data_IF_427352345335
#
_entry.id   IF_427352345335
#
_cell.length_a   1.000
_cell.length_b   1.000
_cell.length_c   1.000
_cell.angle_alpha   90.00
_cell.angle_beta   90.00
_cell.angle_gamma   90.00
#
_symmetry.space_group_name_H-M   'P 1'
#
loop_
_entity.id
_entity.type
_entity.pdbx_description
1 polymer ?
#
# COMPACT_ATOMS: atom_id res chain seq x y z
N UNK A 1 -7.86 13.18 -8.39
CA UNK A 1 -8.91 13.84 -7.65
C UNK A 1 -10.02 13.68 -6.59
N UNK A 2 -10.40 12.26 -6.94
CA UNK A 2 -11.56 11.83 -5.98
C UNK A 2 -10.62 11.07 -5.13
N UNK A 3 -10.32 10.22 -5.74
CA UNK A 3 -8.87 9.58 -4.05
C UNK A 3 -8.66 10.62 -3.38
N UNK A 4 -7.85 11.74 -3.72
CA UNK A 4 -7.27 12.26 -2.41
C UNK A 4 -8.53 13.21 -2.12
N UNK A 5 -9.57 13.72 -2.60
CA UNK A 5 -10.73 14.08 -2.05
C UNK A 5 -11.33 12.95 -0.65
N UNK A 6 -11.60 11.90 -1.31
CA UNK A 6 -12.20 10.58 -0.25
C UNK A 6 -10.85 10.71 0.95
N UNK A 7 -9.68 10.42 0.61
CA UNK A 7 -8.58 10.68 1.65
C UNK A 7 -8.69 11.53 2.66
N UNK A 8 -8.83 12.95 2.24
CA UNK A 8 -9.12 14.15 3.01
C UNK A 8 -10.28 14.44 3.64
N UNK A 9 -11.37 13.74 3.85
CA UNK A 9 -13.02 13.58 4.19
C UNK A 9 -12.16 12.62 5.00
N UNK A 10 -11.71 11.62 5.09
CA UNK A 10 -11.24 10.75 6.00
C UNK A 10 -10.57 11.30 7.42
N UNK A 11 -9.49 12.07 6.88
CA UNK A 11 -8.73 12.64 7.60
C UNK A 11 -9.61 14.08 8.39
N UNK A 12 -10.71 14.72 7.62
CA UNK A 12 -11.16 15.24 8.50
C UNK A 12 -12.11 14.69 9.72
N UNK A 13 -12.75 13.94 9.02
CA UNK A 13 -13.47 12.46 10.13
C UNK A 13 -12.42 12.49 11.56
N UNK A 14 -11.37 12.00 10.95
CA UNK A 14 -10.50 11.74 12.24
C UNK A 14 -10.32 13.12 13.03
N UNK A 15 -9.97 14.01 12.09
CA UNK A 15 -9.63 15.55 12.93
C UNK A 15 -10.53 15.88 14.16
N UNK A 16 -11.92 16.14 13.47
CA UNK A 16 -13.26 16.52 14.15
C UNK A 16 -13.76 15.28 14.97
N UNK A 17 -13.44 14.19 14.84
CA UNK A 17 -14.12 13.38 15.58
C UNK A 17 -15.37 12.96 15.44
N UNK A 18 -15.52 11.10 14.78
CA UNK A 18 -16.73 10.95 14.45
C UNK A 18 -18.12 11.20 14.63
N UNK A 19 -17.79 11.05 15.97
CA UNK A 19 -19.38 11.76 16.47
C UNK A 19 -19.78 12.89 15.76
N UNK A 20 -18.48 14.32 16.69
CA UNK A 20 -19.28 15.42 16.13
C UNK A 20 -19.24 15.67 14.40
N UNK A 21 -18.26 14.54 13.62
CA UNK A 21 -18.93 14.71 12.12
C UNK A 21 -20.24 14.66 11.93
N UNK A 22 -20.49 13.40 12.38
CA UNK A 22 -22.03 13.08 11.96
C UNK A 22 -23.04 13.99 12.62
N UNK A 23 -23.13 14.49 13.79
CA UNK A 23 -23.77 15.40 14.30
C UNK A 23 -23.83 17.04 13.49
N UNK A 24 -22.75 17.15 13.03
CA UNK A 24 -22.58 18.13 11.99
C UNK A 24 -23.07 18.29 10.87
N UNK A 25 -22.85 16.73 10.34
CA UNK A 25 -23.76 16.87 8.90
C UNK A 25 -25.13 16.75 9.11
N UNK A 26 -25.73 16.23 10.16
CA UNK A 26 -27.49 16.37 10.95
C UNK A 26 -27.61 17.96 10.80
N UNK A 27 -27.08 18.39 11.86
CA UNK A 27 -27.27 19.73 11.81
C UNK A 27 -27.01 20.75 10.02
N UNK A 28 -26.06 20.29 9.40
CA UNK A 28 -26.05 21.11 7.93
C UNK A 28 -27.30 20.61 7.39
N UNK A 29 -27.29 19.30 7.13
CA UNK A 29 -28.60 18.89 6.32
C UNK A 29 -29.96 19.55 6.68
N UNK A 30 -30.65 19.49 8.33
CA UNK A 30 -31.32 20.28 8.50
C UNK A 30 -31.87 21.39 7.97
N UNK A 31 -30.72 21.99 8.34
CA UNK A 31 -30.31 23.92 8.14
C UNK A 31 -30.66 24.30 6.26
N UNK A 32 -29.57 23.15 5.43
CA UNK A 32 -30.33 23.59 3.95
C UNK A 32 -30.59 22.67 3.34
N UNK A 33 -31.87 22.44 4.28
CA UNK A 33 -32.31 21.22 3.33
C UNK A 33 -33.36 21.64 1.82
N UNK A 34 -32.96 21.20 0.61
CA UNK A 34 -33.44 21.25 -0.92
C UNK A 34 -32.55 22.81 -1.17
N UNK A 35 -31.78 23.29 -0.74
CA UNK A 35 -30.93 24.25 -1.04
C UNK A 35 -29.48 24.26 -1.33
N UNK A 36 -28.88 25.16 -2.37
CA UNK A 36 -27.29 24.89 -2.87
C UNK A 36 -26.63 25.33 -1.22
N UNK A 37 -25.79 24.56 -1.21
CA UNK A 37 -24.54 25.25 -0.46
C UNK A 37 -23.19 25.29 -0.62
N UNK A 38 -22.17 26.09 0.16
CA UNK A 38 -20.48 25.88 -0.31
C UNK A 38 -19.70 24.94 1.17
N UNK A 39 -18.54 25.03 0.72
CA UNK A 39 -17.87 24.39 1.82
C UNK A 39 -17.69 25.58 3.13
N UNK A 40 -17.98 26.30 3.55
CA UNK A 40 -18.20 27.18 4.24
C UNK A 40 -19.39 26.53 5.22
N UNK A 41 -20.39 26.58 4.71
CA UNK A 41 -22.05 25.98 4.95
C UNK A 41 -21.77 25.27 6.06
N UNK A 42 -21.02 24.15 5.50
CA UNK A 42 -20.58 22.18 6.05
C UNK A 42 -19.77 22.75 7.25
N UNK A 43 -18.55 23.29 7.19
CA UNK A 43 -16.95 23.76 8.42
C UNK A 43 -17.72 24.68 9.74
N UNK A 44 -18.47 25.31 9.37
CA UNK A 44 -19.90 26.28 10.36
C UNK A 44 -20.05 24.78 11.59
N UNK A 45 -20.78 24.36 10.76
CA UNK A 45 -21.54 23.19 11.54
C UNK A 45 -20.78 22.26 12.05
N UNK A 46 -19.87 21.95 11.29
CA UNK A 46 -18.14 21.44 11.85
C UNK A 46 -17.25 21.73 12.79
N UNK A 47 -17.30 23.00 12.79
CA UNK A 47 -16.30 23.58 13.87
C UNK A 47 -17.75 23.76 15.23
N UNK A 48 -18.27 24.17 15.25
CA UNK A 48 -20.00 24.14 16.19
C UNK A 48 -19.83 23.03 17.20
N UNK A 49 -19.87 21.82 16.39
CA UNK A 49 -19.67 20.66 17.06
C UNK A 49 -18.85 19.76 17.34
N UNK A 50 -17.69 20.41 16.70
CA UNK A 50 -16.18 19.61 17.53
C UNK A 50 -14.92 20.89 18.06
N UNK A 51 -15.75 21.58 18.18
CA UNK A 51 -15.07 23.08 19.21
C UNK A 51 -13.64 23.02 18.39
N UNK A 52 -13.30 22.62 17.58
CA UNK A 52 -11.71 22.71 16.42
C UNK A 52 -12.58 23.96 15.23
N UNK A 53 -11.28 25.09 15.38
CA UNK A 53 -11.32 25.59 14.04
C UNK A 53 -10.62 25.48 13.36
N UNK A 54 -11.67 25.22 12.15
CA UNK A 54 -11.01 24.51 11.14
C UNK A 54 -10.78 25.42 9.53
N UNK A 55 -10.86 26.81 10.05
CA UNK A 55 -10.15 27.69 8.90
C UNK A 55 -8.29 27.22 8.34
N UNK A 56 -7.86 27.14 9.62
CA UNK A 56 -6.18 26.57 9.38
C UNK A 56 -6.07 25.43 8.32
N UNK A 57 -6.80 24.44 9.00
CA UNK A 57 -6.93 22.82 8.43
C UNK A 57 -7.64 23.04 6.79
N UNK A 58 -8.05 23.68 6.21
CA UNK A 58 -9.06 24.16 5.10
C UNK A 58 -8.20 24.70 4.44
N UNK A 59 -7.20 26.10 4.86
CA UNK A 59 -6.30 26.22 4.09
C UNK A 59 -4.99 25.67 4.09
N UNK A 60 -4.27 24.76 4.58
CA UNK A 60 -3.07 24.13 4.62
C UNK A 60 -3.98 22.54 3.49
N UNK A 61 -4.82 22.11 3.97
CA UNK A 61 -5.04 21.15 3.17
C UNK A 61 -6.15 20.90 1.59
N UNK A 62 -6.76 21.95 1.70
CA UNK A 62 -7.22 22.53 0.34
C UNK A 62 -6.99 23.53 -0.80
N UNK A 63 -6.21 24.02 -0.05
CA UNK A 63 -5.76 25.42 -0.84
C UNK A 63 -4.16 25.17 -1.22
N UNK A 64 -3.77 24.12 -0.60
CA UNK A 64 -2.20 23.78 -0.92
C UNK A 64 -2.36 22.53 -1.76
N UNK A 65 -0.45 22.20 -2.34
CA UNK A 65 -0.42 21.18 -3.03
C UNK A 65 1.13 20.61 -2.69
N UNK A 66 1.02 19.06 -2.53
CA UNK A 66 1.67 18.29 -2.21
C UNK A 66 1.31 17.19 -0.98
N UNK A 67 2.35 16.48 -0.71
CA UNK A 67 2.34 15.41 0.00
C UNK A 67 3.13 15.14 1.15
N UNK A 68 2.95 15.23 2.31
CA UNK A 68 4.31 15.44 3.35
C UNK A 68 4.58 13.83 3.35
N UNK A 69 6.17 13.77 3.50
CA UNK A 69 6.59 12.79 4.22
C UNK A 69 6.36 12.45 5.65
N UNK A 70 6.21 11.30 6.86
CA UNK A 70 6.16 10.71 7.80
C UNK A 70 7.39 9.90 8.26
N UNK A 71 8.42 10.60 9.19
CA UNK A 71 9.22 9.17 9.19
C UNK A 71 9.20 8.51 10.43
N UNK A 72 9.73 7.83 11.20
CA UNK A 72 10.12 7.54 11.97
C UNK A 72 11.53 7.64 12.71
N UNK A 73 11.94 8.35 14.06
CA UNK A 73 13.16 9.11 13.99
C UNK A 73 12.81 7.94 15.82
N UNK A 74 13.87 6.95 16.58
CA UNK A 74 13.49 6.02 17.41
C UNK A 74 15.17 6.23 17.83
N UNK A 75 14.72 6.46 19.12
CA UNK A 75 15.61 6.21 20.19
C UNK A 75 15.51 5.23 20.79
N UNK A 76 16.28 3.85 21.19
CA UNK A 76 16.08 2.76 21.39
C UNK A 76 17.51 2.25 22.47
N UNK A 77 17.22 1.90 24.05
CA UNK A 77 17.65 1.20 25.09
C UNK A 77 17.26 0.47 25.58
N UNK A 78 18.13 -0.71 26.28
CA UNK A 78 17.43 -1.86 26.68
C UNK A 78 16.53 -2.66 25.85
N UNK A 79 16.77 -2.50 24.27
CA UNK A 79 15.42 -2.98 23.76
C UNK A 79 14.30 -2.22 23.85
N UNK A 80 13.85 -1.42 24.20
CA UNK A 80 12.91 -0.26 24.88
C UNK A 80 12.84 0.86 23.79
N UNK A 81 12.02 1.81 23.49
CA UNK A 81 11.80 2.76 22.89
C UNK A 81 12.49 3.92 23.84
N UNK A 82 13.20 4.31 24.38
CA UNK A 82 13.44 5.22 25.04
C UNK A 82 12.97 6.99 24.58
N UNK A 83 12.80 7.00 23.31
CA UNK A 83 12.17 8.22 22.18
C UNK A 83 11.48 7.79 21.71
N UNK A 84 10.26 7.98 20.84
CA UNK A 84 9.65 7.75 19.56
C UNK A 84 9.52 9.67 18.92
N UNK A 85 9.95 9.75 18.27
CA UNK A 85 9.46 11.31 17.25
C UNK A 85 9.01 10.61 15.62
N UNK A 86 7.94 11.17 15.24
CA UNK A 86 7.61 11.19 13.54
C UNK A 86 7.96 12.63 13.51
N UNK A 87 8.82 12.58 12.56
CA UNK A 87 9.27 13.75 11.71
C UNK A 87 8.84 13.51 10.83
N UNK A 88 8.43 15.05 10.08
CA UNK A 88 7.84 15.67 8.82
C UNK A 88 8.43 15.93 8.19
N UNK A 89 8.52 15.57 6.44
CA UNK A 89 9.27 16.49 5.85
C UNK A 89 7.97 17.24 4.87
N UNK A 90 8.50 18.55 4.17
CA UNK A 90 7.55 19.02 3.67
C UNK A 90 7.51 18.22 1.63
N UNK A 91 6.37 18.66 1.13
CA UNK A 91 6.55 18.25 -0.06
C UNK A 91 7.76 18.63 -1.07
N UNK A 92 8.09 17.46 -1.52
CA UNK A 92 9.14 17.66 -2.79
C UNK A 92 9.02 18.38 -3.86
N UNK A 93 6.92 17.48 -4.67
CA UNK A 93 6.65 18.19 -5.12
C UNK A 93 5.22 19.38 -4.72
N UNK A 94 4.66 20.37 -5.25
CA UNK A 94 5.79 21.09 -6.58
C UNK A 94 7.19 21.68 -5.60
N UNK A 95 8.32 21.78 -6.12
CA UNK A 95 9.48 22.36 -5.98
C UNK A 95 9.44 23.78 -4.89
N UNK A 96 10.29 23.92 -4.20
CA UNK A 96 9.99 24.92 -3.00
C UNK A 96 8.95 25.01 -2.29
N UNK A 97 8.00 23.67 -1.75
CA UNK A 97 7.21 23.70 -1.46
C UNK A 97 7.80 23.66 0.68
N UNK A 98 7.50 24.26 1.31
CA UNK A 98 7.54 24.08 3.05
C UNK A 98 6.03 23.77 3.53
N UNK A 99 4.85 23.55 3.25
CA UNK A 99 3.77 23.42 4.37
C UNK A 99 3.94 21.86 4.75
N UNK A 100 4.02 22.49 6.20
CA UNK A 100 4.01 21.29 7.43
C UNK A 100 2.48 21.31 7.80
N UNK A 101 1.64 19.81 7.67
CA UNK A 101 0.18 19.71 7.29
C UNK A 101 0.17 19.48 8.87
N UNK A 102 -0.77 19.13 9.51
CA UNK A 102 -1.25 19.42 10.69
C UNK A 102 -1.86 17.86 10.09
N UNK A 103 -1.85 16.75 10.99
CA UNK A 103 -1.84 15.74 10.63
C UNK A 103 -2.58 14.64 12.26
N UNK A 104 -3.89 14.33 12.32
CA UNK A 104 -4.80 13.40 13.06
C UNK A 104 -4.17 12.35 12.64
N UNK A 105 -3.18 10.79 13.68
CA UNK A 105 -3.01 9.60 12.82
C UNK A 105 -2.95 8.81 13.78
N UNK A 106 -2.78 7.78 13.59
CA UNK A 106 -2.60 6.68 14.89
C UNK A 106 -1.16 6.21 14.34
N UNK A 107 -0.48 5.86 15.39
CA UNK A 107 0.78 4.93 15.57
C UNK A 107 0.73 3.48 16.35
N UNK A 108 0.52 2.22 15.52
CA UNK A 108 1.14 1.15 16.02
C UNK A 108 2.17 0.10 15.99
N UNK A 109 2.34 -0.35 16.84
CA UNK A 109 3.05 -0.97 17.57
C UNK A 109 2.84 -2.69 16.79
N UNK A 110 3.56 -3.35 15.89
CA UNK A 110 3.07 -4.80 15.96
C UNK A 110 4.39 -5.85 16.33
N UNK A 111 3.91 -7.32 16.76
CA UNK A 111 4.66 -7.96 17.28
C UNK A 111 4.32 -9.34 16.36
N UNK A 112 5.63 -9.66 16.08
CA UNK A 112 5.45 -11.19 15.40
C UNK A 112 5.20 -12.35 16.48
N UNK A 113 4.25 -12.80 16.12
CA UNK A 113 4.53 -14.33 17.31
C UNK A 113 4.13 -15.61 16.31
N UNK A 114 4.97 -16.33 16.65
CA UNK A 114 4.43 -17.46 15.47
C UNK A 114 4.92 -16.89 13.87
N UNK A 115 4.37 -17.64 13.14
CA UNK A 115 3.92 -16.58 11.95
C UNK A 115 2.65 -15.30 12.02
N UNK A 116 2.40 -15.07 13.13
CA UNK A 116 1.21 -13.63 12.88
C UNK A 116 1.59 -12.51 13.41
N UNK A 117 1.90 -11.46 12.59
CA UNK A 117 1.62 -10.24 12.79
C UNK A 117 0.48 -9.44 13.54
N UNK A 118 0.43 -9.13 15.16
CA UNK A 118 -0.07 -8.88 15.89
C UNK A 118 0.14 -7.36 16.26
N UNK A 119 -0.97 -6.82 16.39
CA UNK A 119 -1.26 -5.13 17.20
C UNK A 119 -1.22 -5.73 18.34
N UNK A 120 -0.25 -4.90 18.99
CA UNK A 120 0.49 -4.77 20.48
C UNK A 120 -0.28 -3.42 21.07
N UNK A 121 -0.23 -2.85 20.41
CA UNK A 121 -0.60 -1.23 21.14
C UNK A 121 -0.67 -0.07 19.98
N UNK A 122 -1.83 0.76 20.36
CA UNK A 122 -1.67 2.06 19.30
C UNK A 122 -2.27 3.30 19.95
N UNK A 123 -2.04 4.47 19.07
CA UNK A 123 -1.87 5.42 20.03
C UNK A 123 -2.50 6.64 18.96
N UNK A 124 -3.34 7.28 18.91
CA UNK A 124 -3.88 8.44 18.25
C UNK A 124 -3.34 9.68 18.83
N UNK A 125 -2.58 10.47 17.92
CA UNK A 125 -1.92 11.44 18.34
C UNK A 125 -2.39 12.94 17.15
N UNK A 126 -2.03 14.15 17.33
CA UNK A 126 -1.85 15.16 16.69
C UNK A 126 -0.47 15.72 16.44
N UNK A 127 -0.01 15.33 14.90
CA UNK A 127 1.28 15.44 14.49
C UNK A 127 1.33 17.27 14.47
N UNK A 128 2.29 17.79 14.54
CA UNK A 128 2.33 19.20 13.90
C UNK A 128 3.90 19.89 13.72
N UNK A 129 4.25 20.54 13.01
CA UNK A 129 5.54 21.42 12.61
C UNK A 129 6.54 20.07 12.31
N UNK A 130 7.42 20.31 12.41
CA UNK A 130 9.25 19.35 11.56
C UNK A 130 8.87 17.99 12.68
N UNK A 131 8.85 17.78 13.91
CA UNK A 131 8.75 16.88 14.64
C UNK A 131 7.87 16.94 15.81
N UNK A 132 7.23 15.56 15.92
CA UNK A 132 5.96 15.35 17.61
C UNK A 132 6.63 14.32 18.08
N UNK A 133 6.96 14.44 19.08
CA UNK A 133 6.79 13.21 20.12
C UNK A 133 6.12 12.49 19.95
N UNK A 134 6.19 11.24 20.37
CA UNK A 134 4.77 9.63 20.47
C UNK A 134 4.82 9.63 21.96
N UNK A 135 4.87 10.68 23.13
CA UNK A 135 5.15 10.17 24.87
C UNK A 135 4.43 9.07 25.16
N UNK A 136 3.58 8.54 24.33
CA UNK A 136 2.81 7.37 25.16
C UNK A 136 2.79 5.89 24.91
N UNK A 137 4.38 6.02 24.16
CA UNK A 137 4.76 4.85 23.22
C UNK A 137 6.38 4.88 24.12
N UNK A 138 6.76 6.06 25.04
CA UNK A 138 7.63 5.54 25.79
C UNK A 138 7.98 4.79 26.45
N UNK A 139 8.60 3.78 26.62
CA UNK A 139 9.49 2.87 27.59
C UNK A 139 8.67 1.12 27.03
N UNK A 140 7.87 1.19 25.62
CA UNK A 140 7.64 0.16 25.04
C UNK A 140 8.45 -0.47 24.59
N UNK A 141 8.23 -2.18 24.62
CA UNK A 141 9.07 -2.96 23.40
C UNK A 141 9.08 -2.43 22.43
N UNK A 142 10.56 -2.87 22.04
CA UNK A 142 10.81 -2.32 20.67
C UNK A 142 9.74 -3.59 19.59
N UNK A 143 9.05 -3.18 18.99
CA UNK A 143 7.76 -3.62 18.02
C UNK A 143 8.91 -4.17 16.99
N UNK A 144 8.23 -5.24 16.67
CA UNK A 144 8.98 -5.71 14.98
C UNK A 144 8.38 -5.08 13.85
N UNK A 145 7.11 -4.61 14.30
CA UNK A 145 5.98 -3.73 12.97
C UNK A 145 6.13 -2.65 13.58
N UNK A 146 6.76 -0.99 13.86
CA UNK A 146 5.85 0.29 13.94
C UNK A 146 5.65 0.77 12.35
N UNK A 147 4.20 1.18 12.89
CA UNK A 147 3.15 1.81 11.67
C UNK A 147 2.73 2.98 11.94
N UNK A 148 3.28 4.06 11.85
CA UNK A 148 3.15 5.72 11.12
C UNK A 148 1.82 5.69 10.36
N UNK A 149 0.91 6.27 10.43
CA UNK A 149 -0.68 6.44 10.10
C UNK A 149 -1.27 5.10 10.27
N UNK A 150 -1.15 4.32 11.05
CA UNK A 150 -2.14 3.14 11.36
C UNK A 150 -3.74 3.44 11.12
N UNK A 151 -4.65 2.71 10.60
CA UNK A 151 -5.81 2.90 10.35
C UNK A 151 -6.30 4.02 8.95
N UNK A 152 -5.02 4.09 8.11
CA UNK A 152 -5.17 5.45 6.96
C UNK A 152 -6.04 6.59 7.54
N UNK A 153 -5.51 7.11 8.57
CA UNK A 153 -6.33 7.98 8.95
C UNK A 153 -5.43 9.59 8.70
N UNK A 154 -4.96 9.42 7.90
CA UNK A 154 -4.07 10.90 7.33
C UNK A 154 -3.90 10.69 5.69
N UNK A 155 -3.79 11.84 5.30
CA UNK A 155 -2.97 11.57 3.91
C UNK A 155 -1.53 12.43 3.55
N UNK A 156 -0.52 11.12 3.90
CA UNK A 156 0.67 11.12 4.23
C UNK A 156 1.62 10.31 3.11
N UNK A 157 2.74 10.22 2.79
CA UNK A 157 3.52 9.15 2.59
C UNK A 157 3.86 8.79 3.99
N UNK A 158 4.17 7.82 3.69
CA UNK A 158 5.14 7.44 5.37
C UNK A 158 6.18 5.88 5.02
N UNK A 159 6.99 6.43 6.01
CA UNK A 159 8.42 5.96 6.06
C UNK A 159 8.11 4.57 6.97
N UNK A 160 9.16 3.42 6.66
CA UNK A 160 9.03 2.48 7.65
C UNK A 160 10.53 2.77 8.19
N UNK A 161 10.61 1.87 9.18
CA UNK A 161 12.70 2.37 9.72
C UNK A 161 12.77 0.58 9.58
N UNK A 162 14.17 0.03 9.50
CA UNK A 162 14.75 -1.05 9.00
C UNK A 162 14.22 -2.12 9.28
N UNK A 163 13.63 -2.45 11.09
CA UNK A 163 13.23 -3.33 11.48
C UNK A 163 12.08 -3.92 10.73
N UNK A 164 10.69 -2.84 10.65
CA UNK A 164 9.89 -2.55 10.08
C UNK A 164 9.80 -3.11 8.96
N UNK A 165 10.19 -2.80 7.75
CA UNK A 165 10.92 -3.21 6.43
C UNK A 165 11.38 -4.84 6.50
N UNK A 166 12.36 -5.37 7.62
CA UNK A 166 12.78 -6.74 7.45
C UNK A 166 11.45 -7.54 7.79
N UNK A 167 10.72 -7.38 8.85
CA UNK A 167 9.38 -7.61 9.13
C UNK A 167 8.67 -8.26 7.94
N UNK A 168 8.31 -6.48 7.09
CA UNK A 168 7.62 -7.24 5.88
C UNK A 168 8.35 -8.26 4.48
N UNK A 169 9.45 -8.18 5.28
CA UNK A 169 10.43 -9.38 3.66
C UNK A 169 9.68 -10.62 4.12
N UNK A 170 9.42 -10.72 5.20
CA UNK A 170 9.11 -12.39 5.81
C UNK A 170 7.53 -12.41 6.09
N UNK A 171 6.50 -11.17 6.68
CA UNK A 171 5.78 -11.61 7.57
C UNK A 171 4.49 -10.74 6.59
N UNK A 172 4.68 -10.07 5.76
CA UNK A 172 3.64 -9.33 4.93
C UNK A 172 2.48 -9.86 4.78
N UNK A 173 2.02 -11.30 4.18
CA UNK A 173 1.38 -11.85 4.19
C UNK A 173 0.56 -12.39 5.84
N UNK A 174 0.85 -12.18 6.60
CA UNK A 174 0.60 -12.52 8.15
C UNK A 174 -0.38 -11.52 8.64
N UNK A 175 -0.14 -10.53 8.23
CA UNK A 175 -0.93 -9.45 9.23
C UNK A 175 -2.12 -9.86 8.82
N UNK A 176 -3.25 -10.03 9.66
CA UNK A 176 -4.38 -10.80 9.32
C UNK A 176 -5.43 -9.20 9.02
N UNK A 177 -5.30 -7.82 9.70
CA UNK A 177 -5.84 -6.77 9.24
C UNK A 177 -5.87 -6.88 8.08
N UNK A 178 -7.03 -6.36 7.00
CA UNK A 178 -6.89 -6.41 5.44
C UNK A 178 -5.99 -4.58 5.32
N UNK A 179 -6.91 -3.96 6.31
CA UNK A 179 -6.39 -2.47 5.62
C UNK A 179 -4.81 -2.27 6.38
N UNK A 180 -4.25 -2.67 7.19
CA UNK A 180 -3.36 -2.64 7.88
C UNK A 180 -1.80 -2.77 6.46
N UNK A 181 -2.85 -4.28 6.41
CA UNK A 181 -1.75 -5.38 4.95
C UNK A 181 -1.83 -4.25 3.74
N UNK A 182 -2.89 -3.45 3.19
CA UNK A 182 -3.08 -2.54 2.25
C UNK A 182 -1.78 -1.54 2.36
N UNK A 183 -1.59 -1.08 3.69
CA UNK A 183 -0.94 -0.02 3.95
C UNK A 183 0.56 -0.47 3.72
N UNK A 184 0.77 -1.53 4.45
CA UNK A 184 2.05 -2.00 4.16
C UNK A 184 2.38 -1.98 2.36
N UNK A 185 1.71 -2.42 1.84
CA UNK A 185 1.85 -2.69 0.08
C UNK A 185 1.87 -1.00 -0.13
N UNK A 186 1.41 -0.26 0.24
CA UNK A 186 1.22 1.23 -0.65
C UNK A 186 2.61 1.86 -0.09
N UNK A 187 2.97 2.09 1.40
CA UNK A 187 4.02 2.23 2.11
C UNK A 187 5.27 1.52 0.77
N UNK A 188 5.42 0.17 0.81
CA UNK A 188 6.54 -0.45 -0.09
C UNK A 188 6.87 -0.15 -1.16
N UNK A 189 5.61 0.38 -1.62
CA UNK A 189 5.69 1.04 -3.69
C UNK A 189 6.02 2.48 -2.84
N UNK A 190 5.09 3.03 -2.25
CA UNK A 190 5.91 4.80 -2.52
C UNK A 190 7.52 4.94 -2.23
N UNK A 191 8.03 4.21 -1.34
CA UNK A 191 9.17 3.44 -0.58
C UNK A 191 9.64 3.51 -2.10
N UNK A 192 9.84 2.55 -2.30
CA UNK A 192 10.27 1.80 -4.17
C UNK A 192 10.65 3.04 -5.07
N UNK A 193 9.03 3.55 -5.21
CA UNK A 193 9.11 5.00 -6.11
C UNK A 193 10.00 5.84 -5.54
N UNK A 194 10.21 6.36 -4.47
CA UNK A 194 10.90 7.76 -4.05
C UNK A 194 12.59 7.02 -3.64
N UNK A 195 13.11 6.11 -3.83
CA UNK A 195 14.48 5.42 -4.08
C UNK A 195 14.71 5.59 -2.15
N UNK A 196 13.78 4.77 -1.53
CA UNK A 196 13.95 4.70 -0.23
C UNK A 196 14.37 2.98 -0.45
N UNK A 197 13.95 2.12 -0.93
CA UNK A 197 14.10 0.81 -0.70
C UNK A 197 14.45 0.67 -2.11
N UNK A 198 15.10 -0.57 -2.19
CA UNK A 198 15.34 -1.22 -3.56
C UNK A 198 14.29 -1.70 -4.29
N UNK A 199 14.08 -2.20 -5.61
CA UNK A 199 13.58 -3.04 -6.12
C UNK A 199 13.46 -4.39 -5.89
N UNK A 200 15.01 -4.52 -5.43
CA UNK A 200 15.17 -6.06 -4.60
C UNK A 200 14.37 -6.83 -3.87
N UNK A 201 14.65 -5.12 -2.70
CA UNK A 201 13.52 -5.15 -1.27
C UNK A 201 12.23 -5.48 -1.25
N UNK A 202 11.73 -4.55 -2.67
CA UNK A 202 10.06 -4.68 -2.61
C UNK A 202 9.85 -6.25 -3.32
N UNK A 203 10.48 -6.45 -4.22
CA UNK A 203 9.96 -8.18 -4.96
C UNK A 203 9.51 -8.80 -4.17
N UNK A 204 11.08 -9.09 -2.89
CA UNK A 204 11.02 -9.72 -1.69
C UNK A 204 10.10 -9.70 -0.64
N UNK A 205 9.36 -8.35 -0.19
CA UNK A 205 8.25 -8.13 0.22
C UNK A 205 6.91 -8.77 -0.58
N UNK A 206 6.95 -8.32 -2.01
CA UNK A 206 5.65 -8.70 -2.85
C UNK A 206 5.68 -10.53 -2.88
N UNK A 207 7.11 -11.13 -3.10
CA UNK A 207 6.93 -12.78 -3.35
C UNK A 207 6.66 -13.05 -1.80
N UNK A 208 7.19 -12.37 -0.97
CA UNK A 208 6.42 -13.61 0.78
C UNK A 208 5.16 -13.27 1.11
N UNK A 209 4.72 -11.82 0.84
CA UNK A 209 3.44 -11.40 1.11
C UNK A 209 2.25 -11.96 0.54
N UNK A 210 3.01 -12.37 -0.83
CA UNK A 210 1.62 -12.59 -1.68
C UNK A 210 0.67 -13.77 -1.26
N UNK A 211 0.91 -14.77 -0.86
CA UNK A 211 0.30 -16.03 -0.34
C UNK A 211 -0.54 -15.82 0.64
N UNK A 212 -0.32 -14.84 1.30
CA UNK A 212 -1.83 -14.17 2.27
C UNK A 212 -2.13 -13.03 1.96
N UNK A 213 -2.50 -12.86 1.11
CA UNK A 213 -3.48 -11.81 0.02
C UNK A 213 -4.67 -12.20 0.04
N UNK A 214 -5.69 -11.66 0.27
CA UNK A 214 -7.17 -12.57 0.09
C UNK A 214 -7.68 -11.59 -0.87
N UNK A 215 -7.28 -10.25 -0.95
CA UNK A 215 -7.80 -9.00 -2.10
C UNK A 215 -7.62 -9.17 -3.54
N UNK A 216 -7.74 -9.84 -4.51
CA UNK A 216 -7.85 -10.22 -5.92
C UNK A 216 -7.43 -9.12 -6.61
N UNK A 217 -8.06 -7.88 -6.31
CA UNK A 217 -7.54 -6.34 -6.91
C UNK A 217 -6.06 -5.97 -5.79
N UNK A 218 -5.83 -6.58 -5.25
CA UNK A 218 -4.72 -6.34 -4.54
C UNK A 218 -3.47 -7.00 -4.96
N UNK A 219 -3.75 -8.18 -5.56
CA UNK A 219 -3.06 -9.41 -5.76
C UNK A 219 -2.10 -8.54 -7.65
N UNK A 220 -3.52 -8.30 -8.20
CA UNK A 220 -3.55 -7.68 -9.04
C UNK A 220 -2.69 -6.88 -9.47
N UNK A 221 -2.87 -5.65 -8.76
CA UNK A 221 -2.07 -4.14 -8.52
C UNK A 221 -0.63 -4.99 -8.33
N UNK A 222 -0.18 -5.34 -7.58
CA UNK A 222 0.87 -6.27 -6.42
C UNK A 222 2.04 -6.78 -8.05
N UNK A 223 0.69 -7.82 -8.86
CA UNK A 223 1.44 -8.39 -10.02
C UNK A 223 2.07 -7.27 -11.32
N UNK A 224 1.23 -6.26 -11.48
CA UNK A 224 1.89 -5.19 -12.15
C UNK A 224 3.00 -4.62 -11.67
N UNK A 225 2.83 -3.85 -10.55
CA UNK A 225 4.16 -3.44 -9.31
C UNK A 225 5.09 -4.58 -9.50
N UNK A 226 5.72 -5.69 -9.19
CA UNK A 226 6.17 -6.57 -9.63
C UNK A 226 7.19 -6.31 -10.67
N UNK A 227 6.32 -6.49 -12.12
CA UNK A 227 6.82 -6.15 -13.21
C UNK A 227 7.12 -4.42 -13.74
N UNK A 228 6.85 -3.83 -12.92
CA UNK A 228 7.54 -1.90 -13.14
C UNK A 228 8.60 -2.02 -12.35
N UNK A 229 8.60 -2.33 -11.05
CA UNK A 229 9.85 -2.83 -10.09
C UNK A 229 10.69 -3.10 -10.92
N UNK A 230 10.48 -4.56 -11.53
CA UNK A 230 12.05 -4.53 -12.14
C UNK A 230 12.73 -4.12 -13.57
N UNK A 231 11.29 -3.69 -14.08
CA UNK A 231 11.50 -3.15 -15.44
C UNK A 231 12.11 -1.57 -15.60
N UNK A 232 11.67 -0.92 -14.14
CA UNK A 232 11.71 0.91 -14.32
C UNK A 232 12.91 1.42 -12.72
N UNK A 233 12.71 0.23 -11.84
CA UNK A 233 13.22 0.49 -10.50
C UNK A 233 14.44 -0.03 -10.62
N UNK A 234 14.59 -1.62 -11.62
CA UNK A 234 16.10 -2.13 -10.70
C UNK A 234 17.37 -1.65 -11.61
N UNK A 235 18.20 -1.42 -11.23
CA UNK A 235 19.51 -1.51 -11.30
C UNK A 235 19.53 -2.57 -12.50
N UNK A 236 20.16 -2.15 -13.59
CA UNK A 236 20.08 -2.91 -15.26
C UNK A 236 21.30 -3.76 -15.00
N UNK A 237 22.21 -3.86 -13.99
CA UNK A 237 22.99 -5.22 -13.89
C UNK A 237 22.52 -6.36 -13.40
N UNK A 238 21.32 -6.16 -12.29
CA UNK A 238 20.51 -7.25 -11.53
C UNK A 238 19.23 -7.30 -12.63
N UNK A 239 18.76 -6.56 -13.62
CA UNK A 239 17.31 -6.79 -13.95
C UNK A 239 17.03 -8.12 -14.72
N UNK A 240 17.74 -8.98 -15.11
CA UNK A 240 17.74 -9.72 -15.78
C UNK A 240 17.59 -10.83 -14.80
N UNK A 241 18.39 -11.07 -13.88
CA UNK A 241 18.43 -12.02 -12.39
C UNK A 241 16.80 -11.45 -12.32
N UNK A 242 16.15 -10.42 -11.77
CA UNK A 242 15.06 -10.14 -10.78
C UNK A 242 14.13 -10.25 -11.97
N UNK A 243 13.99 -10.23 -13.18
CA UNK A 243 12.92 -11.13 -14.19
C UNK A 243 12.59 -12.47 -13.77
N UNK A 244 13.66 -13.56 -13.61
CA UNK A 244 13.87 -14.66 -13.89
C UNK A 244 13.16 -14.81 -12.05
N UNK A 245 13.99 -13.94 -11.23
CA UNK A 245 13.44 -14.17 -9.66
C UNK A 245 11.71 -14.35 -9.52
N UNK A 246 11.21 -12.77 -10.50
CA UNK A 246 9.88 -12.60 -10.38
C UNK A 246 9.18 -13.68 -11.18
N UNK A 247 9.26 -13.99 -12.14
CA UNK A 247 8.52 -15.02 -12.90
C UNK A 247 9.02 -16.39 -11.79
N UNK A 248 9.76 -17.16 -11.98
CA UNK A 248 9.49 -18.18 -10.74
C UNK A 248 8.74 -18.19 -9.74
N UNK A 249 8.61 -17.00 -9.02
CA UNK A 249 7.52 -16.54 -7.73
C UNK A 249 6.81 -16.31 -8.47
N UNK A 250 6.34 -15.95 -9.25
CA UNK A 250 4.90 -16.20 -9.94
C UNK A 250 4.14 -17.42 -9.82
N UNK A 251 4.97 -18.21 -10.40
CA UNK A 251 5.01 -19.62 -11.03
C UNK A 251 4.78 -20.34 -9.92
N UNK A 252 5.62 -20.29 -8.76
CA UNK A 252 5.09 -21.18 -7.53
C UNK A 252 4.19 -20.86 -7.13
N UNK A 253 3.79 -19.36 -6.50
CA UNK A 253 2.06 -18.79 -6.39
C UNK A 253 1.26 -19.44 -7.04
N UNK A 254 1.47 -19.54 -8.55
CA UNK A 254 0.21 -20.02 -9.43
C UNK A 254 0.55 -22.16 -9.09
N UNK A 255 1.29 -22.79 -8.71
CA UNK A 255 0.98 -23.98 -8.28
C UNK A 255 0.83 -24.11 -6.54
N UNK A 256 0.65 -23.32 -5.83
CA UNK A 256 0.28 -23.41 -4.74
C UNK A 256 -1.28 -22.36 -4.48
N UNK A 257 -1.88 -22.33 -5.36
CA UNK A 257 -3.03 -21.34 -5.15
C UNK A 257 -4.05 -22.58 -5.33
N UNK A 258 -4.75 -22.17 -4.50
CA UNK A 258 -6.02 -23.01 -4.33
C UNK A 258 -7.12 -23.64 -5.98
N UNK A 259 -7.35 -24.10 -6.59
CA UNK A 259 -7.66 -24.77 -7.62
C UNK A 259 -9.12 -24.23 -8.05
N UNK A 260 -9.77 -23.61 -8.88
CA UNK A 260 -10.75 -22.63 -9.37
C UNK A 260 -11.03 -21.37 -8.74
N UNK A 261 -9.97 -20.36 -8.11
CA UNK A 261 -9.85 -19.37 -7.67
C UNK A 261 -9.18 -18.42 -8.89
N UNK A 262 -9.56 -17.11 -8.25
CA UNK A 262 -9.77 -16.24 -9.19
C UNK A 262 -7.79 -15.81 -8.89
N UNK A 263 -7.66 -16.07 -7.75
CA UNK A 263 -5.71 -15.92 -7.71
C UNK A 263 -5.11 -16.95 -8.73
N UNK A 264 -5.74 -17.86 -8.64
CA UNK A 264 -5.02 -19.30 -9.71
C UNK A 264 -4.96 -18.91 -11.11
N UNK A 265 -6.23 -18.29 -11.38
CA UNK A 265 -6.57 -17.64 -12.60
C UNK A 265 -5.62 -15.88 -13.02
N UNK A 266 -5.45 -15.30 -12.00
CA UNK A 266 -4.33 -14.32 -11.84
C UNK A 266 -3.33 -14.29 -11.90
N UNK A 267 -2.46 -15.17 -11.49
CA UNK A 267 -1.20 -15.89 -11.36
C UNK A 267 -1.15 -16.77 -12.67
N UNK A 268 -1.79 -17.13 -13.24
CA UNK A 268 -1.62 -17.82 -14.50
C UNK A 268 -1.29 -16.36 -15.40
N UNK A 269 -2.18 -15.47 -15.50
CA UNK A 269 -2.22 -14.12 -16.57
C UNK A 269 -0.75 -14.02 -16.13
N UNK A 270 -0.58 -13.48 -14.83
CA UNK A 270 0.96 -12.44 -14.47
C UNK A 270 2.27 -13.59 -14.64
N UNK A 271 2.28 -15.23 -14.85
CA UNK A 271 3.09 -16.05 -15.36
C UNK A 271 3.60 -15.57 -16.51
N UNK A 272 2.12 -15.28 -17.42
CA UNK A 272 2.74 -15.24 -18.90
C UNK A 272 3.06 -13.97 -19.24
N UNK A 273 2.52 -12.89 -18.20
CA UNK A 273 3.47 -11.75 -18.47
C UNK A 273 4.92 -11.49 -17.88
N UNK A 274 5.22 -12.41 -17.15
CA UNK A 274 7.07 -12.49 -16.72
C UNK A 274 7.86 -13.29 -17.20
N UNK A 275 7.63 -14.80 -17.82
CA UNK A 275 8.48 -15.73 -18.62
C UNK A 275 9.21 -15.11 -18.97
N UNK A 276 10.49 -15.31 -18.82
CA UNK A 276 11.90 -14.98 -19.62
C UNK A 276 12.32 -16.53 -19.90
N UNK A 277 12.38 -17.18 -19.19
CA UNK A 277 13.29 -18.48 -19.97
C UNK A 277 12.47 -19.44 -20.38
N UNK A 278 13.15 -20.05 -21.61
CA UNK A 278 12.96 -21.35 -22.31
C UNK A 278 12.02 -22.04 -21.63
N UNK A 279 12.82 -22.40 -20.09
CA UNK A 279 12.03 -23.64 -19.01
C UNK A 279 10.84 -23.04 -18.75
N UNK A 280 10.58 -21.59 -18.49
CA UNK A 280 9.46 -21.06 -17.90
C UNK A 280 8.21 -20.95 -19.25
N UNK A 281 8.70 -20.79 -20.48
CA UNK A 281 7.81 -20.66 -21.84
C UNK A 281 7.47 -21.93 -22.38
N UNK A 282 8.30 -23.33 -21.71
CA UNK A 282 7.95 -24.28 -22.13
C UNK A 282 6.64 -24.29 -20.97
N UNK A 283 6.56 -24.34 -19.44
CA UNK A 283 5.32 -23.99 -18.60
C UNK A 283 4.36 -23.74 -18.75
N UNK A 284 4.10 -22.40 -19.68
CA UNK A 284 3.26 -21.20 -20.21
C UNK A 284 2.60 -22.42 -21.61
N UNK A 285 3.25 -22.80 -22.47
CA UNK A 285 2.66 -23.31 -23.05
C UNK A 285 1.68 -24.87 -22.96
N UNK A 286 2.66 -25.54 -21.57
CA UNK A 286 1.32 -26.36 -20.58
C UNK A 286 0.27 -25.91 -20.37
N UNK A 287 0.41 -24.78 -19.76
CA UNK A 287 -0.51 -24.25 -18.87
C UNK A 287 -1.60 -24.25 -20.14
N UNK A 288 -1.61 -23.92 -21.28
CA UNK A 288 -2.82 -23.98 -22.39
C UNK A 288 -3.29 -25.12 -22.78
N UNK A 289 -2.27 -26.06 -22.40
CA UNK A 289 -2.85 -27.65 -22.63
C UNK A 289 -3.48 -28.31 -21.68
N UNK A 290 -3.79 -27.64 -20.27
CA UNK A 290 -5.00 -27.95 -19.59
C UNK A 290 -3.66 -28.48 -18.23
N UNK A 291 -2.60 -28.07 -18.12
CA UNK A 291 -1.90 -28.87 -17.27
C UNK A 291 -2.04 -28.68 -15.67
N UNK A 292 -2.38 -27.34 -15.19
CA UNK A 292 -3.06 -26.55 -13.79
C UNK A 292 -4.12 -27.06 -13.99
N UNK A 293 -4.12 -28.26 -13.14
CA UNK A 293 -5.89 -28.65 -12.31
C UNK A 293 -6.24 -27.32 -12.00
N UNK A 294 -7.58 -27.26 -12.14
CA UNK A 294 -8.77 -26.57 -11.72
C UNK A 294 -8.74 -24.69 -12.53
N UNK A 295 -7.37 -24.80 -13.30
CA UNK A 295 -7.51 -23.44 -14.39
C UNK A 295 -8.65 -23.93 -15.31
N UNK A 296 -10.10 -23.23 -15.53
CA UNK A 296 -10.61 -23.56 -16.88
C UNK A 296 -9.68 -22.26 -18.00
N UNK A 297 -9.18 -22.69 -18.69
CA UNK A 297 -8.72 -21.97 -19.89
C UNK A 297 -10.15 -21.59 -21.19
N UNK A 298 -10.71 -20.99 -20.70
CA UNK A 298 -11.46 -20.29 -21.54
C UNK A 298 -11.08 -19.47 -22.79
N UNK A 299 -11.85 -18.56 -23.56
CA UNK A 299 -11.41 -18.05 -24.96
C UNK A 299 -10.10 -16.61 -24.27
N UNK A 300 -10.92 -15.90 -23.40
CA UNK A 300 -10.39 -15.20 -22.21
C UNK A 300 -8.86 -15.03 -22.18
N UNK A 301 -8.37 -16.44 -20.93
CA UNK A 301 -7.14 -16.78 -20.79
C UNK A 301 -6.18 -17.40 -22.01
N UNK A 302 -6.90 -17.81 -22.45
CA UNK A 302 -6.29 -18.81 -23.57
C UNK A 302 -5.89 -17.05 -24.80
N UNK A 303 -6.04 -16.36 -25.07
CA UNK A 303 -6.24 -15.20 -25.79
C UNK A 303 -4.77 -13.97 -24.98
N UNK A 304 -5.31 -13.70 -23.93
CA UNK A 304 -4.55 -13.15 -22.52
C UNK A 304 -2.79 -14.02 -23.09
N UNK A 305 -2.61 -15.18 -22.56
CA UNK A 305 -1.69 -16.01 -22.48
C UNK A 305 -1.10 -15.72 -23.82
N UNK A 306 -1.74 -16.05 -25.11
CA UNK A 306 -0.85 -15.78 -26.24
C UNK A 306 -0.57 -15.11 -26.62
N UNK A 307 -1.44 -13.88 -26.16
CA UNK A 307 -0.56 -12.43 -26.38
C UNK A 307 0.58 -11.76 -26.18
N UNK A 308 0.89 -12.57 -24.74
CA UNK A 308 1.71 -12.09 -24.32
C UNK A 308 3.21 -12.88 -24.44
N UNK A 309 2.95 -14.37 -24.54
CA UNK A 309 3.88 -15.48 -25.39
C UNK A 309 4.05 -14.38 -26.79
N UNK A 310 3.00 -13.84 -27.61
CA UNK A 310 4.27 -13.66 -28.68
C UNK A 310 4.56 -12.31 -28.44
N UNK A 311 4.51 -11.27 -27.47
CA UNK A 311 5.12 -10.35 -27.83
C UNK A 311 6.64 -11.03 -26.74
N UNK A 312 6.61 -11.93 -26.27
CA UNK A 312 8.26 -12.34 -25.63
C UNK A 312 8.69 -13.69 -26.68
N UNK A 313 7.53 -13.65 -28.01
CA UNK A 313 8.89 -15.07 -28.44
C UNK A 313 8.46 -16.31 -28.63
N UNK A 314 7.54 -16.24 -27.93
CA UNK A 314 7.27 -17.94 -27.51
C UNK A 314 6.25 -18.06 -28.60
N UNK A 315 5.73 -18.05 -28.98
CA UNK A 315 4.40 -18.04 -30.16
C UNK A 315 4.49 -17.02 -31.26
N UNK A 316 5.14 -17.80 -32.69
CA UNK A 316 5.29 -17.41 -33.91
C UNK A 316 4.26 -17.25 -34.63
N UNK A 317 4.00 -16.80 -36.15
CA UNK A 317 2.73 -16.83 -36.98
C UNK A 317 1.88 -18.23 -37.01
N UNK A 318 2.87 -19.25 -37.26
CA UNK A 318 2.40 -20.63 -37.14
C UNK A 318 1.46 -21.03 -36.01
N UNK A 319 1.94 -20.61 -35.07
CA UNK A 319 0.92 -20.57 -33.99
C UNK A 319 -0.36 -20.00 -33.58
N UNK A 320 -0.26 -18.21 -34.20
CA UNK A 320 -1.64 -17.67 -34.43
C UNK A 320 -2.75 -18.31 -35.57
N UNK A 321 -1.87 -18.69 -36.15
CA UNK A 321 -2.66 -19.09 -37.28
C UNK A 321 -3.44 -20.40 -36.84
N UNK A 322 -3.21 -21.35 -35.94
CA UNK A 322 -4.12 -22.36 -35.31
C UNK A 322 -4.79 -22.42 -34.17
N UNK A 323 -4.76 -21.05 -33.79
CA UNK A 323 -5.96 -20.30 -32.85
C UNK A 323 -6.81 -20.10 -33.71
#
# INVERSE_FOLDING_TARGET
TYAKGASVLQQLVAHVGRDNFITGLQKYFAKHAFANTTLDDLLVELTATSGRDLKPWVSTWLQTAGVNTLRPKLEISDDEYSKIEIMQEAPLVPAGSKELRPHRLAVGLYDVKGDDVVLRKSVELDVAGSSTTVTELAGEKVADLLLINDRDLSYAKVRLDERSIATLKSHLGNISDGLTRAMCWAISWDMLRDAEISATDFIEIALAGLPGESDITVVTVIGNQLTTAVELYANPANRDSLRIKVADGIANLLASAKAESDHQLQFAKSFANTAVTPDQFTRIKSILDGSVNGLVIDAELRWSIFISGVKRGIFGPADINRE
#
